data_IF_310728481553
#
_entry.id   IF_310728481553
#
_cell.length_a   1.000
_cell.length_b   1.000
_cell.length_c   1.000
_cell.angle_alpha   90.00
_cell.angle_beta   90.00
_cell.angle_gamma   90.00
#
_symmetry.space_group_name_H-M   'P 1'
#
loop_
_entity.id
_entity.type
_entity.pdbx_description
1 polymer ?
#
# COMPACT_ATOMS: atom_id res chain seq x y z
N UNK A 1 -5.50 22.68 1.49
CA UNK A 1 -5.85 21.37 1.09
C UNK A 1 -4.57 20.73 1.22
N UNK A 2 -4.20 19.98 2.52
CA UNK A 2 -3.14 19.11 2.91
C UNK A 2 -3.14 18.16 1.97
N UNK A 3 -2.18 17.59 1.67
CA UNK A 3 -2.11 16.17 1.26
C UNK A 3 -2.97 14.70 1.87
N UNK A 4 -2.75 14.98 3.27
CA UNK A 4 -3.49 13.69 3.90
C UNK A 4 -4.75 13.85 3.92
N UNK A 5 -5.92 14.64 3.42
CA UNK A 5 -7.36 14.62 2.94
C UNK A 5 -7.41 13.61 2.16
N UNK A 6 -6.90 13.48 1.24
CA UNK A 6 -6.66 12.55 -0.01
C UNK A 6 -6.33 10.64 0.09
N UNK A 7 -6.23 10.59 1.29
CA UNK A 7 -5.64 9.54 1.71
C UNK A 7 -6.71 8.35 1.78
N UNK A 8 -6.78 7.32 0.72
CA UNK A 8 -7.77 6.60 0.33
C UNK A 8 -8.94 6.52 -0.72
N UNK A 9 -8.36 7.96 -1.28
CA UNK A 9 -8.94 8.30 -2.99
C UNK A 9 -8.27 7.19 -3.67
N UNK A 10 -9.16 7.00 -5.05
CA UNK A 10 -8.17 5.82 -6.07
C UNK A 10 -7.43 7.26 -6.78
N UNK A 11 -6.12 6.98 -6.91
CA UNK A 11 -5.02 7.62 -7.29
C UNK A 11 -4.64 7.31 -8.86
N UNK A 12 -4.96 5.60 -8.58
CA UNK A 12 -4.05 5.19 -9.25
C UNK A 12 -4.48 4.77 -11.21
N UNK A 13 -6.25 4.77 -11.10
CA UNK A 13 -7.20 4.55 -12.26
C UNK A 13 -6.64 3.03 -12.80
N UNK A 14 -7.10 3.06 -13.52
CA UNK A 14 -6.35 1.80 -15.01
C UNK A 14 -4.57 1.31 -14.29
N UNK A 15 -4.18 2.36 -13.86
CA UNK A 15 -2.71 1.89 -13.51
C UNK A 15 -2.75 1.13 -12.25
N UNK A 16 -3.99 1.35 -11.24
CA UNK A 16 -4.25 0.42 -9.99
C UNK A 16 -4.20 -1.07 -10.88
N UNK A 17 -4.63 -1.96 -11.58
CA UNK A 17 -5.11 -2.77 -12.24
C UNK A 17 -3.68 -3.15 -12.74
N UNK A 18 -2.98 -2.63 -13.70
CA UNK A 18 -1.37 -2.68 -13.73
C UNK A 18 -0.56 -3.17 -12.51
N UNK A 19 -0.77 -2.71 -11.73
CA UNK A 19 0.29 -2.62 -10.38
C UNK A 19 -0.28 -3.20 -9.44
N UNK A 20 -1.71 -3.74 -9.32
CA UNK A 20 -2.48 -4.94 -8.61
C UNK A 20 -1.74 -6.39 -9.66
N UNK A 21 -1.62 -6.57 -11.06
CA UNK A 21 -1.48 -7.22 -11.52
C UNK A 21 0.15 -7.70 -11.42
N UNK A 22 1.27 -7.02 -11.46
CA UNK A 22 2.35 -7.26 -11.07
C UNK A 22 3.01 -7.67 -9.47
N UNK A 23 1.92 -7.07 -8.70
CA UNK A 23 1.73 -7.32 -7.34
C UNK A 23 1.22 -9.26 -7.19
N UNK A 24 0.17 -9.76 -7.38
CA UNK A 24 -0.06 -10.80 -7.91
C UNK A 24 0.94 -11.77 -8.53
N UNK A 25 1.42 -11.26 -9.69
CA UNK A 25 2.58 -12.21 -10.28
C UNK A 25 3.77 -12.44 -9.01
N UNK A 26 4.00 -11.41 -8.47
CA UNK A 26 5.05 -11.93 -7.70
C UNK A 26 4.89 -12.25 -6.52
N UNK A 27 3.70 -13.02 -5.96
CA UNK A 27 2.92 -13.81 -5.02
C UNK A 27 3.46 -14.87 -5.24
N UNK A 28 3.53 -15.32 -6.76
CA UNK A 28 3.15 -16.94 -7.26
C UNK A 28 4.58 -17.21 -6.82
N UNK A 29 4.32 -18.47 -6.43
CA UNK A 29 4.99 -19.68 -6.52
C UNK A 29 5.62 -19.40 -4.39
N UNK A 30 4.68 -18.37 -3.62
CA UNK A 30 5.14 -18.32 -2.81
C UNK A 30 4.50 -19.06 -1.34
N UNK A 31 5.19 -19.17 -0.41
CA UNK A 31 4.15 -19.77 0.59
C UNK A 31 3.39 -18.71 1.42
N UNK A 32 2.46 -18.74 2.29
CA UNK A 32 2.26 -17.89 3.00
C UNK A 32 2.89 -16.43 3.73
N UNK A 33 3.79 -17.36 4.73
CA UNK A 33 5.11 -16.55 5.42
C UNK A 33 5.64 -15.68 3.86
N UNK A 34 6.15 -16.68 3.32
CA UNK A 34 7.19 -15.66 2.03
C UNK A 34 6.32 -14.34 1.39
N UNK A 35 5.07 -14.79 1.40
CA UNK A 35 4.30 -13.72 0.95
C UNK A 35 3.81 -12.73 2.12
N UNK A 36 3.76 -12.68 3.22
CA UNK A 36 3.63 -11.50 4.17
C UNK A 36 5.19 -11.18 4.36
N UNK A 37 6.26 -12.17 4.35
CA UNK A 37 7.14 -11.32 4.27
C UNK A 37 7.57 -10.06 2.66
N UNK A 38 7.19 -10.57 1.84
CA UNK A 38 7.10 -8.97 0.68
C UNK A 38 6.81 -8.72 0.88
N UNK A 39 5.12 -8.20 1.30
CA UNK A 39 4.06 -7.42 1.66
C UNK A 39 4.57 -6.12 2.53
N UNK A 40 5.38 -7.23 3.95
CA UNK A 40 6.04 -6.03 4.95
C UNK A 40 7.41 -5.22 4.03
N UNK A 41 8.02 -6.07 3.01
CA UNK A 41 9.40 -5.23 2.55
C UNK A 41 8.47 -4.39 1.70
N UNK A 42 7.71 -4.66 0.67
CA UNK A 42 7.23 -3.76 -0.25
C UNK A 42 6.40 -2.73 0.50
N UNK A 43 5.56 -2.55 1.84
CA UNK A 43 5.36 -1.18 2.57
C UNK A 43 6.32 -0.39 3.16
N UNK A 44 7.55 -1.22 3.69
CA UNK A 44 8.75 -0.57 4.30
C UNK A 44 9.51 0.55 2.86
N UNK A 45 9.62 -0.10 1.87
CA UNK A 45 9.97 0.58 0.57
C UNK A 45 8.77 1.62 0.05
N UNK A 46 8.07 1.22 0.02
CA UNK A 46 7.25 2.60 -0.51
C UNK A 46 6.77 3.60 1.39
N UNK A 47 7.34 3.15 1.72
CA UNK A 47 7.43 4.17 3.38
C UNK A 47 8.48 5.06 2.95
N UNK A 48 9.61 4.29 2.58
CA UNK A 48 10.92 5.56 2.42
C UNK A 48 10.71 6.41 1.35
N UNK A 49 9.55 5.73 0.06
CA UNK A 49 9.96 6.59 -0.97
C UNK A 49 9.02 8.07 -0.64
N UNK A 50 8.06 7.79 0.64
CA UNK A 50 6.72 8.49 0.73
C UNK A 50 7.69 9.93 1.74
N UNK A 51 8.38 9.41 2.22
CA UNK A 51 9.62 10.10 3.30
C UNK A 51 8.73 10.84 4.49
N UNK A 52 7.22 10.86 4.45
CA UNK A 52 7.03 11.96 5.74
C UNK A 52 6.26 11.12 6.96
N UNK A 53 6.18 11.11 7.93
CA UNK A 53 5.93 10.46 9.03
C UNK A 53 4.26 10.52 9.11
N UNK A 54 3.52 12.11 8.86
CA UNK A 54 2.39 12.55 9.04
C UNK A 54 1.32 11.84 7.80
N UNK A 55 2.17 11.90 6.69
CA UNK A 55 1.41 10.66 5.68
C UNK A 55 1.15 9.62 6.12
N UNK A 56 2.22 8.84 6.27
CA UNK A 56 2.30 7.21 6.79
C UNK A 56 1.28 7.34 7.73
N UNK A 57 1.02 8.02 8.98
CA UNK A 57 0.61 7.66 10.29
C UNK A 57 -0.80 8.05 9.86
N UNK A 58 -1.56 8.75 8.77
CA UNK A 58 -2.76 8.85 8.18
C UNK A 58 -2.78 7.96 6.92
N UNK A 59 -2.26 7.19 6.66
CA UNK A 59 -2.26 5.98 5.88
C UNK A 59 -2.79 4.76 6.44
N UNK A 60 -1.89 4.49 7.83
CA UNK A 60 -2.18 3.20 8.73
C UNK A 60 -3.53 3.63 9.65
N UNK A 61 -3.77 5.30 9.88
CA UNK A 61 -5.04 5.04 10.49
C UNK A 61 -6.36 5.07 9.54
N UNK A 62 -6.31 5.10 7.84
CA UNK A 62 -7.61 4.83 7.15
C UNK A 62 -7.48 3.45 6.84
N UNK A 63 -6.01 2.67 6.58
CA UNK A 63 -5.99 1.17 6.32
C UNK A 63 -6.80 0.57 7.35
N UNK A 64 -6.80 0.99 9.10
CA UNK A 64 -7.37 0.60 9.93
C UNK A 64 -8.73 0.92 10.84
N UNK A 65 -9.36 2.08 9.95
CA UNK A 65 -10.73 1.94 9.88
C UNK A 65 -11.01 1.43 8.55
N UNK A 66 -11.40 0.03 8.93
CA UNK A 66 -12.19 -0.44 8.63
C UNK A 66 -14.22 -0.45 8.63
N UNK A 67 -14.58 0.13 7.29
CA UNK A 67 -16.01 -0.28 7.49
C UNK A 67 -16.82 -1.72 7.71
N UNK A 68 -16.92 -1.51 9.06
CA UNK A 68 -18.19 -2.76 9.63
C UNK A 68 -19.10 -2.99 8.19
#
# INVERSE_FOLDING_TARGET
>A
MTGIDAIGQDRLGAAGDDFYAALMAAHDGLTLEESTRLNARLVLLLANQVGDIAVLKAALAAASNHTR
#
